data_IF_429778943553
#
_entry.id   IF_429778943553
#
_cell.length_a   1.000
_cell.length_b   1.000
_cell.length_c   1.000
_cell.angle_alpha   90.00
_cell.angle_beta   90.00
_cell.angle_gamma   90.00
#
_symmetry.space_group_name_H-M   'P 1'
#
loop_
_entity.id
_entity.type
_entity.pdbx_description
1 polymer ?
#
# COMPACT_ATOMS: atom_id res chain seq x y z
N UNK A 1 -34.23 -5.41 11.92
CA UNK A 1 -34.11 -4.29 11.36
C UNK A 1 -32.63 -4.50 10.43
N UNK A 2 -32.41 -4.68 9.36
CA UNK A 2 -31.54 -5.14 8.58
C UNK A 2 -30.17 -3.79 8.12
N UNK A 3 -29.59 -3.69 9.27
CA UNK A 3 -28.43 -2.32 8.96
C UNK A 3 -27.24 -2.37 7.68
N UNK A 4 -27.72 -3.51 7.70
CA UNK A 4 -26.41 -4.28 6.20
C UNK A 4 -26.56 -5.45 5.64
N UNK A 5 -26.45 -5.87 4.27
CA UNK A 5 -27.06 -6.78 3.91
C UNK A 5 -25.87 -7.28 3.10
N UNK A 6 -25.09 -8.44 3.02
CA UNK A 6 -23.93 -8.78 2.21
C UNK A 6 -23.52 -9.97 1.68
N UNK A 7 -22.79 -10.72 1.15
CA UNK A 7 -22.29 -11.82 0.63
C UNK A 7 -21.51 -11.57 0.82
N UNK A 8 -20.85 -12.96 1.52
CA UNK A 8 -19.17 -13.31 1.97
C UNK A 8 -18.67 -14.47 1.26
N UNK A 9 -17.65 -14.92 0.97
CA UNK A 9 -17.29 -15.81 0.70
C UNK A 9 -16.46 -16.36 2.16
N UNK A 10 -16.69 -17.90 2.52
CA UNK A 10 -16.40 -18.33 3.98
C UNK A 10 -15.32 -18.98 3.70
N UNK A 11 -14.36 -18.50 4.32
CA UNK A 11 -12.80 -18.70 4.26
C UNK A 11 -12.40 -18.99 6.22
N UNK A 12 -11.83 -19.78 6.28
CA UNK A 12 -10.77 -20.01 7.63
C UNK A 12 -10.36 -18.22 7.90
N UNK A 13 -11.11 -18.20 9.25
CA UNK A 13 -10.66 -16.95 10.05
C UNK A 13 -9.22 -16.53 9.37
N UNK A 14 -9.09 -15.53 8.70
CA UNK A 14 -7.74 -14.60 8.67
C UNK A 14 -8.02 -13.64 9.71
N UNK A 15 -6.77 -12.95 10.04
CA UNK A 15 -7.09 -11.94 10.39
C UNK A 15 -6.67 -10.58 10.05
N UNK A 16 -7.52 -10.38 8.81
CA UNK A 16 -7.75 -9.15 7.90
C UNK A 16 -9.21 -8.50 8.42
N UNK A 17 -9.24 -8.10 10.02
CA UNK A 17 -10.43 -7.39 10.30
C UNK A 17 -10.85 -6.00 9.42
N UNK A 18 -9.59 -5.26 8.78
CA UNK A 18 -9.90 -4.04 8.55
C UNK A 18 -9.84 -3.70 6.39
N UNK A 19 -9.21 -4.65 5.93
CA UNK A 19 -9.54 -4.71 4.49
C UNK A 19 -10.67 -5.90 3.81
N UNK A 20 -11.49 -5.03 3.25
CA UNK A 20 -12.72 -5.51 2.75
C UNK A 20 -11.85 -6.56 1.57
N UNK A 21 -12.95 -7.63 1.33
CA UNK A 21 -12.21 -8.28 0.51
C UNK A 21 -13.01 -8.03 -1.09
N UNK A 22 -12.24 -8.36 -2.27
CA UNK A 22 -12.81 -8.14 -3.64
C UNK A 22 -13.81 -8.54 -4.20
N UNK A 23 -13.91 -10.14 -3.69
CA UNK A 23 -15.34 -11.13 -4.31
C UNK A 23 -16.35 -10.41 -3.36
N UNK A 24 -16.47 -10.13 -1.92
CA UNK A 24 -17.34 -10.05 -1.03
C UNK A 24 -18.03 -8.80 -1.83
N UNK A 25 -17.28 -7.50 -2.21
CA UNK A 25 -17.83 -6.71 -3.17
C UNK A 25 -18.34 -7.06 -4.12
N UNK A 26 -18.44 -7.68 -5.69
CA UNK A 26 -18.45 -8.31 -6.21
C UNK A 26 -19.37 -8.53 -6.12
N UNK A 27 -19.78 -10.03 -5.42
CA UNK A 27 -20.77 -10.58 -4.89
C UNK A 27 -21.93 -9.71 -4.46
N UNK A 28 -21.92 -8.93 -4.09
CA UNK A 28 -22.86 -8.09 -3.33
C UNK A 28 -23.47 -6.97 -4.24
N UNK A 29 -22.64 -6.52 -5.12
CA UNK A 29 -22.82 -5.75 -6.56
C UNK A 29 -23.79 -6.37 -7.44
N UNK A 30 -23.55 -7.67 -7.63
CA UNK A 30 -24.54 -8.53 -8.80
C UNK A 30 -25.86 -8.82 -8.29
N UNK A 31 -25.48 -8.93 -6.51
CA UNK A 31 -27.12 -9.16 -6.20
C UNK A 31 -27.77 -8.05 -5.70
N UNK A 32 -27.08 -6.78 -5.33
CA UNK A 32 -27.74 -5.81 -5.57
C UNK A 32 -28.32 -4.93 -7.35
N UNK A 33 -27.17 -5.68 -8.21
CA UNK A 33 -28.33 -5.47 -9.44
C UNK A 33 -29.59 -6.33 -9.73
N UNK A 34 -29.52 -7.61 -9.15
CA UNK A 34 -30.54 -8.72 -8.98
C UNK A 34 -31.57 -7.45 -8.11
N UNK A 35 -31.28 -7.33 -7.33
CA UNK A 35 -32.43 -6.28 -6.42
C UNK A 35 -32.96 -5.34 -6.93
N UNK A 36 -32.65 -4.83 -7.75
CA UNK A 36 -33.06 -3.41 -8.52
C UNK A 36 -34.02 -3.74 -9.78
N UNK A 37 -32.99 -5.27 -10.99
CA UNK A 37 -34.06 -5.76 -11.66
C UNK A 37 -35.34 -5.99 -11.13
N UNK A 38 -35.40 -6.84 -9.88
CA UNK A 38 -36.46 -6.92 -9.12
C UNK A 38 -37.61 -6.31 -8.51
N UNK A 39 -37.17 -4.64 -8.17
CA UNK A 39 -37.68 -3.72 -7.91
C UNK A 39 -37.96 -3.81 -6.05
N UNK A 40 -36.97 -4.60 -5.96
CA UNK A 40 -36.72 -5.27 -4.42
C UNK A 40 -35.54 -3.82 -3.56
N UNK A 41 -36.42 -2.87 -3.37
CA UNK A 41 -35.84 -1.61 -2.92
C UNK A 41 -35.46 -2.45 -1.42
N UNK A 42 -36.04 -2.72 -0.52
CA UNK A 42 -35.98 -3.55 0.50
C UNK A 42 -34.90 -4.28 1.22
N UNK A 43 -34.34 -5.30 0.03
CA UNK A 43 -32.97 -5.47 0.00
C UNK A 43 -32.22 -4.98 -0.53
N UNK A 44 -32.29 -3.86 -1.56
CA UNK A 44 -31.61 -3.04 -2.33
C UNK A 44 -30.73 -2.12 -1.70
N UNK A 45 -31.51 -1.70 -0.43
CA UNK A 45 -30.95 -0.24 0.17
C UNK A 45 -29.82 -0.91 0.73
N UNK A 46 -29.79 -1.85 1.96
CA UNK A 46 -29.10 -2.05 3.06
C UNK A 46 -28.05 -2.34 2.28
N UNK A 47 -28.11 -3.44 1.00
CA UNK A 47 -26.73 -3.88 0.38
C UNK A 47 -25.94 -2.97 -0.22
N UNK A 48 -26.61 -1.75 -0.63
CA UNK A 48 -26.00 -0.21 -1.29
C UNK A 48 -25.46 0.02 0.30
N UNK A 49 -25.79 0.17 1.26
CA UNK A 49 -25.00 0.95 2.51
C UNK A 49 -24.05 0.45 2.70
N UNK A 50 -23.73 -1.32 2.58
CA UNK A 50 -22.66 -1.92 2.82
C UNK A 50 -21.77 -1.70 1.76
N UNK A 51 -21.80 -1.51 0.47
CA UNK A 51 -20.84 -1.30 -0.67
C UNK A 51 -20.58 0.16 -0.77
N UNK A 52 -21.51 0.86 -0.04
CA UNK A 52 -21.05 2.60 -0.01
C UNK A 52 -19.87 2.27 1.01
N UNK A 53 -20.04 1.72 2.05
CA UNK A 53 -18.47 1.79 3.21
C UNK A 53 -17.60 1.02 2.85
N UNK A 54 -17.79 0.43 1.91
CA UNK A 54 -15.82 -0.23 1.63
C UNK A 54 -15.86 0.34 0.21
N UNK A 55 -16.17 1.44 0.23
CA UNK A 55 -15.86 2.74 -0.93
C UNK A 55 -14.37 3.32 -0.78
N UNK A 56 -13.31 3.41 -1.51
CA UNK A 56 -11.94 4.06 -1.26
C UNK A 56 -12.39 5.13 -1.22
N UNK A 57 -10.95 6.27 -1.10
CA UNK A 57 -11.34 7.95 -0.77
C UNK A 57 -11.06 8.35 -2.60
N UNK A 58 -11.08 7.47 -3.23
CA UNK A 58 -11.00 8.17 -5.11
C UNK A 58 -12.63 7.28 -5.93
N UNK A 59 -13.12 7.43 -4.71
CA UNK A 59 -15.21 6.46 -5.42
C UNK A 59 -14.68 5.22 -5.79
N UNK A 60 -13.72 4.69 -5.77
CA UNK A 60 -13.61 3.08 -6.14
C UNK A 60 -13.67 2.19 -5.52
N UNK A 61 -12.85 0.81 -5.71
CA UNK A 61 -13.14 -0.54 -4.78
C UNK A 61 -11.58 -0.53 -4.83
N UNK A 62 -11.26 -2.26 -4.28
CA UNK A 62 -10.08 -2.52 -4.09
C UNK A 62 -9.35 -3.46 -5.19
N UNK A 63 -9.84 -3.86 -6.48
CA UNK A 63 -9.65 -4.40 -7.49
C UNK A 63 -10.14 -3.45 -8.66
N UNK A 64 -9.89 -4.42 -10.12
CA UNK A 64 -10.55 -3.58 -11.01
C UNK A 64 -11.93 -3.97 -11.11
N UNK A 65 -12.55 -5.23 -11.03
CA UNK A 65 -14.01 -5.96 -11.49
C UNK A 65 -14.42 -5.36 -10.01
N UNK A 66 -14.37 -5.80 -8.84
CA UNK A 66 -15.36 -4.88 -7.70
C UNK A 66 -15.50 -3.32 -7.87
N UNK A 67 -14.46 -2.74 -9.12
CA UNK A 67 -15.18 -1.45 -9.08
C UNK A 67 -15.95 -1.87 -10.15
N UNK A 68 -15.68 -1.88 -11.18
CA UNK A 68 -16.52 -1.71 -12.28
C UNK A 68 -18.17 -2.23 -11.90
N UNK A 69 -17.99 -3.20 -11.54
CA UNK A 69 -19.88 -3.98 -10.94
C UNK A 69 -20.18 -3.12 -9.92
N UNK A 70 -19.23 -3.20 -8.64
CA UNK A 70 -19.79 -1.83 -7.80
C UNK A 70 -20.55 -0.71 -8.15
N UNK A 71 -19.49 0.31 -8.89
CA UNK A 71 -19.75 1.51 -9.53
C UNK A 71 -21.54 1.23 -10.45
N UNK A 72 -21.48 0.23 -11.02
CA UNK A 72 -22.19 -0.09 -12.03
C UNK A 72 -23.74 -0.23 -11.46
N UNK A 73 -23.75 -1.17 -10.00
CA UNK A 73 -24.78 -1.57 -9.20
C UNK A 73 -25.55 -0.52 -8.55
N UNK A 74 -24.36 0.47 -7.52
CA UNK A 74 -24.63 1.81 -7.45
C UNK A 74 -25.11 2.94 -8.28
N UNK A 75 -24.85 2.91 -9.51
CA UNK A 75 -25.36 4.23 -10.11
C UNK A 75 -26.71 3.81 -10.61
N UNK A 76 -26.95 2.32 -10.97
CA UNK A 76 -27.92 1.62 -11.84
C UNK A 76 -29.83 1.92 -10.13
N UNK A 77 -29.03 1.74 -8.92
CA UNK A 77 -30.45 2.07 -8.04
C UNK A 77 -29.74 3.92 -7.63
N UNK A 78 -28.68 4.29 -7.95
CA UNK A 78 -29.31 5.80 -7.68
C UNK A 78 -30.01 6.58 -8.62
N UNK A 79 -30.70 5.29 -9.91
CA UNK A 79 -31.66 5.99 -11.26
C UNK A 79 -32.45 5.71 -10.23
N UNK A 80 -33.30 4.79 -9.64
CA UNK A 80 -34.01 4.10 -9.00
C UNK A 80 -34.91 5.28 -7.57
N UNK A 81 -33.55 5.66 -7.13
CA UNK A 81 -33.84 6.38 -5.99
C UNK A 81 -33.59 7.84 -5.68
N UNK A 82 -33.48 8.09 -7.22
CA UNK A 82 -33.15 9.70 -7.24
C UNK A 82 -34.97 10.67 -7.31
N UNK A 83 -34.84 11.15 -6.35
CA UNK A 83 -36.08 12.33 -6.36
C UNK A 83 -36.42 13.50 -7.41
N UNK A 84 -35.38 13.67 -8.24
CA UNK A 84 -35.48 14.72 -9.14
C UNK A 84 -35.25 15.97 -8.56
N UNK A 85 -35.54 16.64 -7.34
CA UNK A 85 -34.72 17.66 -6.36
C UNK A 85 -34.07 17.04 -5.34
N UNK A 86 -33.39 18.16 -5.23
CA UNK A 86 -32.14 17.82 -4.41
C UNK A 86 -32.25 19.58 -3.69
N UNK A 87 -32.26 19.88 -2.26
CA UNK A 87 -31.52 20.61 -1.77
C UNK A 87 -31.59 20.14 -0.17
N UNK A 88 -30.22 20.04 -0.45
CA UNK A 88 -29.52 19.61 0.87
C UNK A 88 -28.65 20.60 1.36
N UNK A 89 -28.76 20.37 3.01
CA UNK A 89 -27.59 21.00 3.96
C UNK A 89 -27.11 20.08 4.83
N UNK A 90 -25.49 19.97 4.58
CA UNK A 90 -24.98 19.30 5.36
C UNK A 90 -24.05 19.85 6.17
N UNK A 91 -24.18 19.71 7.86
CA UNK A 91 -23.06 20.21 8.51
C UNK A 91 -22.04 19.24 9.11
N UNK A 92 -20.74 19.35 9.10
CA UNK A 92 -19.87 18.67 10.11
C UNK A 92 -19.31 19.55 10.78
N UNK A 93 -19.82 18.78 12.56
CA UNK A 93 -19.09 19.51 12.88
C UNK A 93 -17.93 18.56 13.78
N UNK A 94 -16.98 19.48 14.36
CA UNK A 94 -15.34 18.45 15.04
C UNK A 94 -15.22 19.41 15.85
N UNK A 95 -13.86 19.16 16.73
CA UNK A 95 -13.78 19.35 17.80
C UNK A 95 -13.38 21.28 17.92
N UNK A 96 -12.53 21.14 16.20
CA UNK A 96 -11.77 22.99 16.39
C UNK A 96 -12.62 23.84 15.50
N UNK A 97 -14.40 23.29 14.86
CA UNK A 97 -14.66 23.86 14.07
C UNK A 97 -15.91 23.15 13.13
N UNK A 98 -16.91 24.20 12.56
CA UNK A 98 -18.19 23.87 11.71
C UNK A 98 -17.86 24.03 10.45
N UNK A 99 -18.09 23.28 9.73
CA UNK A 99 -18.01 23.18 8.31
C UNK A 99 -19.12 22.76 7.97
N UNK A 100 -20.23 23.82 6.83
CA UNK A 100 -21.42 23.36 6.12
C UNK A 100 -20.99 22.93 5.00
N UNK A 101 -21.83 22.13 3.80
CA UNK A 101 -21.99 22.21 2.54
C UNK A 101 -23.35 22.32 2.27
N UNK A 102 -23.56 23.12 1.32
CA UNK A 102 -24.86 23.29 0.61
C UNK A 102 -24.98 22.87 -0.81
N UNK A 103 -25.89 21.96 -0.81
CA UNK A 103 -26.11 20.84 -2.17
C UNK A 103 -27.67 21.33 -2.81
N UNK A 104 -27.56 21.34 -4.15
CA UNK A 104 -28.47 22.33 -4.81
C UNK A 104 -28.78 21.61 -6.20
N UNK A 105 -29.85 22.02 -7.13
CA UNK A 105 -29.76 21.27 -8.63
C UNK A 105 -28.76 21.91 -9.00
N UNK A 106 -27.91 23.35 -8.99
CA UNK A 106 -26.76 23.48 -9.70
C UNK A 106 -25.35 22.67 -10.03
N UNK A 107 -25.64 22.52 -8.15
CA UNK A 107 -24.41 21.84 -7.59
C UNK A 107 -24.47 20.42 -7.38
N UNK A 108 -24.82 19.95 -7.73
CA UNK A 108 -25.64 18.27 -7.18
C UNK A 108 -24.09 17.19 -7.98
N UNK A 109 -23.36 17.10 -8.78
CA UNK A 109 -22.36 16.31 -9.77
C UNK A 109 -21.00 17.29 -9.06
N UNK A 110 -20.94 18.47 -8.22
CA UNK A 110 -19.71 19.07 -8.13
C UNK A 110 -19.21 18.60 -6.74
N UNK A 111 -18.28 17.54 -6.39
CA UNK A 111 -17.45 17.23 -5.77
C UNK A 111 -17.23 18.84 -4.69
N UNK A 112 -17.91 18.20 -3.43
CA UNK A 112 -17.78 19.16 -2.23
C UNK A 112 -16.63 18.32 -1.26
N UNK A 113 -15.67 18.89 -1.20
CA UNK A 113 -14.54 18.29 -0.23
C UNK A 113 -14.01 19.49 1.17
N UNK A 114 -13.64 18.68 2.23
CA UNK A 114 -13.23 19.64 3.15
C UNK A 114 -12.11 18.82 3.55
N UNK A 115 -10.83 19.67 3.75
CA UNK A 115 -9.67 18.83 4.72
C UNK A 115 -9.49 19.15 6.25
N UNK A 116 -10.02 17.78 7.20
CA UNK A 116 -10.00 18.00 8.14
C UNK A 116 -8.99 18.17 9.33
N UNK A 117 -8.52 18.84 10.11
CA UNK A 117 -7.16 18.71 11.41
C UNK A 117 -7.13 17.59 11.51
N UNK A 118 -5.44 17.31 11.49
CA UNK A 118 -5.26 15.48 12.12
C UNK A 118 -5.44 15.24 13.25
N UNK A 119 -5.66 16.47 14.15
CA UNK A 119 -5.97 15.95 15.53
C UNK A 119 -7.67 15.89 15.72
N UNK A 120 -8.23 15.48 14.86
CA UNK A 120 -9.44 15.31 15.00
C UNK A 120 -10.23 13.96 15.20
N UNK A 121 -10.67 13.50 15.97
CA UNK A 121 -10.86 12.17 16.70
C UNK A 121 -12.27 11.97 16.49
N UNK A 122 -13.44 12.90 16.25
CA UNK A 122 -14.86 12.59 16.44
C UNK A 122 -15.33 13.86 15.58
N UNK A 123 -16.39 13.46 14.07
CA UNK A 123 -16.99 14.29 13.07
C UNK A 123 -18.20 14.06 13.93
N UNK A 124 -19.19 14.88 13.85
CA UNK A 124 -20.84 14.95 13.92
C UNK A 124 -21.16 14.90 12.27
N UNK A 125 -22.18 14.78 11.74
CA UNK A 125 -22.44 14.89 10.77
C UNK A 125 -24.43 14.89 10.84
N UNK A 126 -24.43 16.17 10.43
CA UNK A 126 -25.73 16.88 10.59
C UNK A 126 -26.14 16.77 8.85
N UNK A 127 -27.74 16.35 8.18
CA UNK A 127 -28.14 16.90 7.41
C UNK A 127 -29.49 17.43 7.50
N UNK A 128 -29.96 18.35 6.66
CA UNK A 128 -30.99 18.57 6.41
C UNK A 128 -31.96 18.88 5.04
N UNK A 129 -32.62 19.37 4.72
CA UNK A 129 -33.74 19.37 3.45
C UNK A 129 -34.49 18.41 2.84
N UNK A 130 -34.51 18.45 1.72
CA UNK A 130 -34.67 17.09 0.76
C UNK A 130 -33.74 16.74 -0.25
N UNK A 131 -33.79 15.71 -0.16
CA UNK A 131 -32.55 14.60 -1.54
C UNK A 131 -31.94 13.29 -1.10
N UNK A 132 -31.23 12.57 -1.70
CA UNK A 132 -29.94 11.86 -1.56
C UNK A 132 -28.46 11.84 -1.46
N UNK A 133 -27.75 12.09 -0.70
CA UNK A 133 -26.70 12.76 -0.94
C UNK A 133 -25.80 11.48 -0.27
N UNK A 134 -24.43 11.44 -0.66
CA UNK A 134 -23.31 10.35 -0.63
C UNK A 134 -22.48 11.05 0.38
N UNK A 135 -22.20 11.27 1.76
CA UNK A 135 -20.99 11.54 2.70
C UNK A 135 -20.00 10.54 2.92
N UNK A 136 -18.85 10.92 2.69
CA UNK A 136 -17.74 9.67 2.62
C UNK A 136 -16.57 10.82 3.65
N UNK A 137 -15.97 10.13 4.64
CA UNK A 137 -15.38 10.31 5.41
C UNK A 137 -13.55 9.24 5.33
N UNK A 138 -12.91 10.14 5.05
CA UNK A 138 -11.70 9.29 4.39
C UNK A 138 -10.50 9.11 5.44
N UNK A 139 -9.51 8.60 5.35
CA UNK A 139 -8.46 8.85 6.25
C UNK A 139 -7.01 8.04 5.95
N UNK A 140 -5.81 8.54 6.18
CA UNK A 140 -4.88 7.89 5.59
C UNK A 140 -3.65 8.19 6.65
N UNK A 141 -2.69 6.96 6.86
CA UNK A 141 -1.98 7.10 8.13
C UNK A 141 -0.76 5.94 7.75
N UNK A 142 0.74 6.05 8.22
CA UNK A 142 1.95 5.64 7.77
C UNK A 142 1.61 4.48 8.71
N UNK A 143 2.04 3.03 8.59
CA UNK A 143 2.71 1.77 9.36
C UNK A 143 3.78 1.49 8.45
N UNK A 144 4.71 0.84 9.45
CA UNK A 144 6.26 0.37 9.79
C UNK A 144 5.91 -1.07 8.87
N UNK A 145 4.82 -1.87 9.32
CA UNK A 145 4.77 -3.41 9.06
C UNK A 145 3.91 -3.73 8.17
N UNK A 146 4.23 -4.85 7.41
CA UNK A 146 2.77 -5.54 6.41
C UNK A 146 2.22 -6.55 7.68
N UNK A 147 1.05 -6.87 7.55
CA UNK A 147 -0.23 -7.40 8.09
C UNK A 147 0.54 -8.39 8.88
N UNK A 148 0.11 -9.30 9.90
CA UNK A 148 0.73 -9.83 10.65
C UNK A 148 0.82 -11.33 10.17
N UNK A 149 0.10 -11.93 9.10
CA UNK A 149 0.28 -12.80 8.34
C UNK A 149 0.77 -12.75 6.86
N UNK A 150 1.63 -12.65 6.09
CA UNK A 150 2.20 -12.25 4.70
C UNK A 150 1.72 -12.94 3.59
N UNK A 151 1.09 -12.82 2.82
CA UNK A 151 0.37 -14.34 1.95
C UNK A 151 1.73 -14.83 1.15
N UNK A 152 2.99 -13.67 0.81
CA UNK A 152 3.98 -14.58 0.48
C UNK A 152 5.39 -14.45 1.11
N UNK A 153 6.18 -15.12 0.51
CA UNK A 153 7.71 -14.81 0.96
C UNK A 153 7.90 -14.16 0.63
N UNK A 154 8.67 -13.13 0.98
CA UNK A 154 9.53 -11.52 0.07
C UNK A 154 10.69 -11.28 0.79
N UNK A 155 11.79 -11.88 -0.03
CA UNK A 155 12.98 -11.18 0.23
C UNK A 155 13.88 -10.75 -0.50
N UNK A 156 14.03 -9.58 -0.28
CA UNK A 156 14.92 -8.62 -1.53
C UNK A 156 16.44 -8.64 -1.04
N UNK A 157 16.90 -9.16 -1.99
CA UNK A 157 18.44 -9.71 -1.42
C UNK A 157 19.41 -8.63 -2.58
N UNK A 158 20.54 -7.20 -1.78
CA UNK A 158 20.82 -6.63 -2.04
C UNK A 158 22.11 -7.12 -2.89
N UNK A 159 22.62 -7.22 -3.96
CA UNK A 159 24.08 -8.44 -4.64
C UNK A 159 24.96 -7.25 -4.34
N UNK A 160 25.98 -7.85 -4.15
CA UNK A 160 27.40 -7.40 -3.51
C UNK A 160 28.15 -6.91 -4.20
N UNK A 161 27.67 -6.84 -6.01
CA UNK A 161 28.07 -5.62 -6.79
C UNK A 161 27.78 -4.86 -6.77
N UNK A 162 26.49 -3.96 -6.05
CA UNK A 162 25.98 -3.11 -5.55
C UNK A 162 27.46 -1.74 -4.83
N UNK A 163 27.23 -0.99 -5.63
CA UNK A 163 27.90 0.10 -5.36
C UNK A 163 27.27 1.29 -4.83
N UNK A 164 27.57 3.03 -4.30
CA UNK A 164 27.02 3.71 -4.63
C UNK A 164 25.97 4.56 -5.56
N UNK A 165 26.61 4.14 -6.93
CA UNK A 165 26.37 4.55 -7.85
C UNK A 165 25.33 3.35 -8.34
N UNK A 166 25.53 2.15 -8.29
CA UNK A 166 24.80 1.12 -8.76
C UNK A 166 24.63 -0.08 -8.31
N UNK A 167 22.49 -0.19 -8.36
CA UNK A 167 21.81 -0.71 -7.77
C UNK A 167 21.43 -2.17 -8.00
N UNK A 168 22.14 -3.25 -7.46
CA UNK A 168 21.34 -4.62 -8.35
C UNK A 168 20.69 -5.49 -7.23
N UNK A 169 19.24 -5.41 -7.26
CA UNK A 169 18.44 -5.98 -6.10
C UNK A 169 17.97 -7.12 -6.61
N UNK A 170 18.05 -8.45 -6.14
CA UNK A 170 17.18 -9.52 -6.90
C UNK A 170 16.23 -9.77 -5.85
N UNK A 171 14.50 -9.76 -6.08
CA UNK A 171 13.71 -9.79 -5.20
C UNK A 171 13.24 -11.25 -5.23
N UNK A 172 13.45 -12.13 -3.82
CA UNK A 172 12.76 -13.48 -4.18
C UNK A 172 11.08 -13.65 -3.67
N UNK A 173 10.48 -14.10 -4.06
CA UNK A 173 9.37 -14.31 -3.68
C UNK A 173 8.36 -15.85 -4.23
N UNK A 174 7.33 -15.91 -3.41
CA UNK A 174 6.82 -17.54 -3.47
C UNK A 174 5.22 -17.52 -2.62
N UNK A 175 4.17 -17.94 -2.94
CA UNK A 175 3.21 -17.85 -2.42
C UNK A 175 3.14 -18.96 -1.23
N UNK A 176 2.72 -18.64 -0.39
CA UNK A 176 2.48 -19.39 1.07
C UNK A 176 1.61 -20.52 0.60
N UNK A 177 0.36 -20.15 0.07
CA UNK A 177 -0.96 -21.07 0.18
C UNK A 177 -0.76 -22.03 -1.02
N UNK A 178 -1.81 -23.22 -0.71
CA UNK A 178 -1.75 -24.27 -1.64
C UNK A 178 -2.57 -23.31 -2.92
N UNK A 179 -1.75 -23.80 -4.11
CA UNK A 179 -2.06 -23.70 -5.56
C UNK A 179 -1.51 -22.30 -5.69
N UNK A 180 -2.61 -21.95 -7.01
CA UNK A 180 -1.67 -20.67 -8.05
C UNK A 180 -2.26 -19.46 -7.32
N UNK A 181 -1.83 -18.11 -7.31
CA UNK A 181 -2.65 -16.77 -7.03
C UNK A 181 -3.36 -17.06 -7.96
N UNK A 182 -4.20 -15.88 -8.39
CA UNK A 182 -4.55 -15.21 -10.15
C UNK A 182 -3.11 -14.08 -10.59
N UNK A 183 -3.51 -13.39 -11.17
CA UNK A 183 -2.58 -12.25 -11.37
C UNK A 183 -1.77 -12.00 -10.50
N UNK A 184 -0.42 -11.81 -10.42
CA UNK A 184 0.27 -11.40 -9.15
C UNK A 184 1.04 -10.17 -9.49
N UNK A 185 1.40 -9.25 -8.71
CA UNK A 185 1.99 -8.14 -9.32
C UNK A 185 3.19 -7.65 -7.96
N UNK A 186 3.90 -7.80 -8.86
CA UNK A 186 5.61 -7.21 -7.30
C UNK A 186 5.66 -5.48 -7.94
N UNK A 187 5.67 -5.00 -7.03
CA UNK A 187 5.89 -3.35 -6.78
C UNK A 187 7.42 -3.08 -6.31
N UNK A 188 8.14 -2.63 -7.03
CA UNK A 188 9.78 -2.84 -6.54
C UNK A 188 10.06 -1.35 -6.59
N UNK A 189 9.61 -0.60 -5.13
CA UNK A 189 9.87 0.94 -5.45
C UNK A 189 11.73 1.11 -5.00
N UNK A 190 11.91 1.83 -5.95
CA UNK A 190 13.84 2.08 -5.80
C UNK A 190 14.05 3.38 -4.70
N UNK A 191 15.13 3.36 -3.92
CA UNK A 191 15.53 4.33 -3.26
C UNK A 191 15.70 5.85 -3.89
N UNK A 192 15.76 7.27 -2.98
CA UNK A 192 15.42 8.11 -3.37
C UNK A 192 17.07 8.47 -4.36
N UNK A 193 16.66 8.70 -5.50
CA UNK A 193 18.03 9.03 -5.95
C UNK A 193 18.38 8.34 -7.24
N UNK A 194 18.26 7.03 -6.97
CA UNK A 194 17.67 5.86 -7.76
C UNK A 194 16.82 6.00 -9.48
N UNK A 195 17.58 5.49 -10.46
CA UNK A 195 16.35 5.44 -11.22
C UNK A 195 17.06 3.74 -12.06
N UNK A 196 15.75 3.40 -12.57
CA UNK A 196 15.68 1.93 -13.14
C UNK A 196 16.55 2.06 -14.98
N UNK A 197 17.34 0.72 -14.78
CA UNK A 197 18.43 0.67 -15.79
C UNK A 197 17.33 0.25 -17.44
N UNK A 198 17.07 0.91 -18.09
CA UNK A 198 16.50 0.63 -19.10
C UNK A 198 16.67 -0.77 -19.63
N UNK A 199 17.89 -1.19 -19.70
CA UNK A 199 18.25 -2.84 -20.05
C UNK A 199 17.53 -3.79 -19.15
N UNK A 200 16.92 -3.75 -17.91
CA UNK A 200 16.39 -4.10 -16.78
C UNK A 200 15.39 -4.69 -17.13
N UNK A 201 14.34 -4.18 -18.26
CA UNK A 201 12.94 -4.72 -18.63
C UNK A 201 12.95 -5.16 -19.50
N UNK A 202 14.14 -5.57 -20.76
CA UNK A 202 14.42 -6.77 -21.37
C UNK A 202 15.53 -7.62 -20.61
N UNK A 203 15.51 -7.69 -19.49
CA UNK A 203 16.54 -8.61 -18.94
C UNK A 203 15.21 -9.73 -18.15
N UNK A 204 14.38 -8.89 -17.53
CA UNK A 204 13.15 -9.82 -16.56
C UNK A 204 12.20 -10.51 -17.71
N UNK A 205 11.87 -10.28 -19.07
CA UNK A 205 10.87 -10.77 -19.66
C UNK A 205 12.01 -12.19 -20.45
N UNK A 206 13.34 -11.98 -20.42
CA UNK A 206 14.05 -12.90 -20.70
C UNK A 206 14.61 -13.94 -19.60
N UNK A 207 14.02 -13.63 -18.44
CA UNK A 207 14.37 -14.77 -17.13
C UNK A 207 13.21 -15.58 -17.11
N UNK A 208 11.95 -14.97 -17.27
CA UNK A 208 11.04 -15.89 -17.00
C UNK A 208 9.58 -15.83 -17.99
N UNK A 209 9.15 -17.02 -18.53
CA UNK A 209 7.97 -16.25 -19.22
C UNK A 209 6.90 -16.21 -18.76
N UNK A 210 6.69 -16.61 -17.01
CA UNK A 210 5.85 -15.76 -16.47
C UNK A 210 5.55 -14.41 -16.15
N UNK A 211 6.29 -13.34 -16.37
CA UNK A 211 6.13 -12.17 -16.64
C UNK A 211 6.06 -12.05 -17.84
N UNK A 212 4.39 -11.14 -17.79
CA UNK A 212 3.36 -10.69 -18.85
C UNK A 212 3.89 -9.46 -19.24
N UNK A 213 4.10 -8.40 -18.08
CA UNK A 213 4.16 -7.08 -18.59
C UNK A 213 4.97 -6.81 -17.21
N UNK A 214 5.81 -5.68 -17.92
CA UNK A 214 6.78 -4.80 -16.81
C UNK A 214 6.33 -3.32 -17.14
N UNK A 215 6.54 -2.38 -16.14
CA UNK A 215 5.83 -1.15 -16.30
C UNK A 215 7.48 -0.43 -15.58
N UNK A 216 7.83 0.76 -16.00
CA UNK A 216 8.25 1.67 -15.05
C UNK A 216 7.56 2.81 -14.35
N UNK A 217 8.25 2.98 -13.06
CA UNK A 217 6.92 3.71 -12.11
C UNK A 217 7.46 4.98 -12.40
N UNK A 218 6.80 6.03 -12.29
CA UNK A 218 7.09 7.64 -11.80
C UNK A 218 7.90 8.33 -12.67
N UNK A 219 8.58 7.79 -13.28
CA UNK A 219 9.84 8.55 -14.14
C UNK A 219 11.02 7.87 -13.45
N UNK A 220 10.68 6.55 -13.94
CA UNK A 220 11.81 5.61 -13.97
C UNK A 220 12.40 5.40 -12.05
N UNK A 221 11.30 5.49 -10.92
CA UNK A 221 11.56 5.98 -9.85
C UNK A 221 11.05 4.41 -9.23
N UNK A 222 10.62 3.40 -10.02
CA UNK A 222 10.27 1.94 -10.03
C UNK A 222 10.10 1.11 -10.60
N UNK A 223 9.59 -0.29 -10.57
CA UNK A 223 9.16 -1.17 -11.27
C UNK A 223 8.20 -1.78 -10.74
N UNK A 224 7.48 -2.18 -11.97
CA UNK A 224 6.10 -2.86 -11.63
C UNK A 224 6.22 -4.21 -12.56
N UNK A 225 6.45 -5.53 -11.94
CA UNK A 225 6.55 -6.55 -13.03
C UNK A 225 5.21 -7.42 -12.57
N UNK A 226 4.45 -7.49 -13.52
CA UNK A 226 3.22 -8.79 -13.84
C UNK A 226 3.51 -9.80 -14.03
N UNK A 227 2.93 -11.33 -13.36
CA UNK A 227 2.99 -11.98 -13.39
C UNK A 227 1.54 -12.77 -13.46
N UNK A 228 1.44 -13.51 -14.48
CA UNK A 228 0.27 -14.66 -14.97
C UNK A 228 0.08 -15.11 -13.45
N UNK A 229 0.91 -15.83 -13.10
CA UNK A 229 0.45 -16.51 -11.19
C UNK A 229 1.81 -16.33 -10.62
N UNK A 230 1.83 -16.71 -9.32
CA UNK A 230 2.79 -17.62 -8.66
C UNK A 230 2.28 -18.54 -7.85
N UNK A 231 3.25 -19.35 -7.34
CA UNK A 231 2.68 -20.53 -6.80
C UNK A 231 3.97 -21.15 -5.31
N UNK A 232 3.84 -22.07 -4.71
CA UNK A 232 5.09 -21.86 -4.05
C UNK A 232 6.54 -22.24 -4.37
N UNK A 233 6.64 -22.72 -5.53
CA UNK A 233 8.05 -22.15 -6.26
C UNK A 233 8.72 -20.82 -6.22
N UNK A 234 9.41 -20.39 -5.58
CA UNK A 234 10.45 -19.19 -5.91
C UNK A 234 10.83 -18.71 -6.63
N UNK A 235 10.37 -17.53 -7.35
CA UNK A 235 11.08 -16.70 -8.36
C UNK A 235 12.07 -15.43 -7.71
N UNK A 236 12.79 -15.08 -8.38
CA UNK A 236 13.79 -14.33 -7.89
C UNK A 236 13.85 -12.98 -9.25
N UNK A 237 12.73 -12.28 -9.57
CA UNK A 237 13.36 -11.45 -10.56
C UNK A 237 14.70 -10.83 -10.40
N UNK A 238 15.66 -9.68 -11.07
CA UNK A 238 16.34 -8.99 -10.71
C UNK A 238 15.81 -7.36 -11.35
N UNK A 239 15.98 -6.67 -10.58
CA UNK A 239 15.97 -5.29 -11.21
C UNK A 239 17.81 -4.36 -10.36
N UNK A 240 18.00 -4.09 -12.00
CA UNK A 240 18.93 -3.54 -11.87
C UNK A 240 18.96 -1.37 -12.28
N UNK A 241 19.22 -0.61 -11.21
CA UNK A 241 19.19 0.81 -10.94
C UNK A 241 20.89 1.22 -11.10
N UNK A 242 20.81 2.53 -11.38
CA UNK A 242 21.45 3.86 -11.61
C UNK A 242 21.25 5.22 -10.28
N UNK A 243 22.49 5.62 -9.95
CA UNK A 243 21.92 6.71 -9.23
C UNK A 243 22.00 7.80 -10.38
N UNK A 244 21.02 8.69 -10.26
CA UNK A 244 21.00 9.86 -11.14
C UNK A 244 21.16 11.04 -10.58
N UNK A 245 20.28 10.94 -8.98
CA UNK A 245 20.81 12.01 -8.30
C UNK A 245 21.30 11.86 -6.88
N UNK A 246 22.43 12.31 -6.37
CA UNK A 246 23.05 12.36 -4.85
C UNK A 246 22.30 12.39 -4.12
N UNK A 247 21.82 11.30 -3.21
CA UNK A 247 20.49 11.70 -2.36
C UNK A 247 21.10 11.25 -0.43
N UNK A 248 22.05 11.75 0.18
CA UNK A 248 22.39 11.41 1.94
C UNK A 248 21.46 10.79 2.73
N UNK A 249 21.38 9.79 3.61
CA UNK A 249 20.31 9.88 4.52
C UNK A 249 19.41 9.04 4.02
N UNK A 250 19.23 7.89 2.80
CA UNK A 250 18.46 7.35 2.45
C UNK A 250 17.05 6.25 3.16
N UNK A 251 16.22 6.84 3.01
CA UNK A 251 15.32 5.52 4.13
C UNK A 251 15.42 4.39 3.02
N UNK A 252 15.37 3.04 3.72
CA UNK A 252 14.56 1.82 2.84
C UNK A 252 13.59 2.31 2.39
N UNK A 253 13.60 1.75 0.82
CA UNK A 253 12.56 1.98 0.35
C UNK A 253 11.71 0.53 0.26
N UNK A 254 10.24 0.80 -0.12
CA UNK A 254 9.94 -0.80 -0.02
C UNK A 254 9.31 -1.52 -1.22
N UNK A 255 9.37 -2.83 -1.02
CA UNK A 255 8.51 -3.98 -2.39
C UNK A 255 7.47 -4.10 -1.98
N UNK A 256 6.40 -4.28 -2.82
CA UNK A 256 5.34 -5.17 -2.43
C UNK A 256 4.75 -6.62 -3.20
N UNK A 257 4.82 -7.19 -2.87
CA UNK A 257 3.93 -8.38 -3.77
C UNK A 257 2.69 -8.75 -3.24
N UNK A 258 1.45 -8.55 -3.79
CA UNK A 258 0.24 -8.93 -3.91
C UNK A 258 -0.86 -9.50 -5.28
N UNK A 259 -1.61 -10.19 -4.59
CA UNK A 259 -2.63 -11.14 -6.12
C UNK A 259 -3.48 -9.50 -6.11
N UNK A 260 -3.81 -9.52 -7.29
CA UNK A 260 -3.92 -8.23 -8.26
C UNK A 260 -5.51 -8.11 -7.52
N UNK A 261 -6.12 -9.44 -7.88
CA UNK A 261 -8.00 -9.17 -7.21
C UNK A 261 -8.24 -9.41 -5.96
N UNK A 262 -7.23 -9.98 -5.73
CA UNK A 262 -7.13 -10.16 -3.88
C UNK A 262 -5.93 -9.38 -2.79
N UNK A 263 -6.02 -8.50 -3.06
CA UNK A 263 -4.75 -7.34 -2.41
C UNK A 263 -5.00 -7.58 -0.57
N UNK A 264 -5.74 -7.99 -0.60
CA UNK A 264 -5.53 -8.34 1.30
C UNK A 264 -4.53 -9.71 1.28
N UNK A 265 -4.42 -10.53 -0.08
CA UNK A 265 -3.12 -11.18 -0.03
C UNK A 265 -1.86 -10.57 0.07
N UNK A 266 -0.77 -10.16 0.44
CA UNK A 266 -0.12 -9.50 0.05
C UNK A 266 1.09 -9.65 1.28
N UNK A 267 2.55 -9.15 0.58
CA UNK A 267 3.60 -9.23 1.64
C UNK A 267 4.37 -7.71 1.15
N UNK A 268 4.92 -7.22 2.07
CA UNK A 268 6.16 -6.25 2.46
C UNK A 268 6.71 -5.95 3.02
N UNK A 269 8.04 -5.55 2.32
CA UNK A 269 9.56 -5.81 2.77
C UNK A 269 10.07 -4.65 2.73
N UNK A 270 11.00 -4.09 3.14
CA UNK A 270 11.92 -2.63 3.19
C UNK A 270 12.99 -3.41 3.01
N UNK A 271 14.15 -2.61 2.18
CA UNK A 271 15.47 -2.69 1.57
C UNK A 271 16.22 -1.63 1.70
N UNK A 272 17.54 -1.19 1.78
CA UNK A 272 18.42 0.03 1.68
C UNK A 272 19.38 -0.42 0.40
N UNK A 273 19.84 0.14 -0.08
CA UNK A 273 20.86 0.59 -1.09
C UNK A 273 22.13 1.07 0.37
N UNK A 274 23.21 1.21 -0.62
CA UNK A 274 24.30 1.34 0.20
C UNK A 274 24.16 2.54 0.48
N UNK A 275 24.82 2.86 1.93
CA UNK A 275 24.13 4.28 2.29
C UNK A 275 25.32 5.67 1.75
N UNK A 276 24.59 6.41 0.94
CA UNK A 276 25.91 7.67 0.27
C UNK A 276 25.58 8.67 1.81
N UNK A 277 27.15 9.08 2.19
CA UNK A 277 27.46 10.06 3.58
C UNK A 277 27.00 11.03 2.78
N UNK A 278 26.34 12.01 4.10
CA UNK A 278 26.03 13.30 3.70
C UNK A 278 27.33 14.63 2.89
N UNK A 279 28.35 13.76 4.09
CA UNK A 279 29.41 14.55 3.62
C UNK A 279 30.21 14.03 2.13
N UNK A 280 29.87 12.79 1.12
CA UNK A 280 29.85 12.97 -0.23
C UNK A 280 28.85 13.90 -0.91
N UNK A 281 27.86 14.06 -0.55
CA UNK A 281 27.15 15.01 -1.11
C UNK A 281 26.55 16.71 -0.76
N UNK A 282 26.92 17.03 -0.17
CA UNK A 282 26.93 18.34 0.09
C UNK A 282 27.83 18.58 -0.61
N UNK A 283 27.77 20.43 -0.89
CA UNK A 283 28.41 21.37 -1.58
C UNK A 283 28.55 22.64 -0.70
N UNK A 284 30.21 22.71 -0.57
CA UNK A 284 30.91 24.16 0.43
C UNK A 284 30.48 24.22 1.66
N UNK A 285 29.39 25.17 1.71
CA UNK A 285 28.80 25.46 3.15
C UNK A 285 27.93 24.87 4.07
N UNK A 286 27.44 23.57 3.14
CA UNK A 286 26.64 22.78 3.57
C UNK A 286 27.09 21.66 4.28
N UNK A 287 28.51 21.56 3.92
CA UNK A 287 29.68 20.52 4.53
C UNK A 287 30.07 20.72 5.95
N UNK A 288 30.40 22.39 5.94
CA UNK A 288 30.79 22.82 7.38
C UNK A 288 30.15 22.57 8.45
N UNK A 289 28.64 22.91 8.04
CA UNK A 289 27.75 22.36 9.19
C UNK A 289 27.61 20.68 9.64
N UNK A 290 28.25 20.02 8.72
CA UNK A 290 28.65 18.29 8.85
C UNK A 290 29.44 18.14 9.48
N UNK A 291 31.03 18.95 9.56
CA UNK A 291 32.00 18.79 10.20
C UNK A 291 32.63 17.67 8.41
N UNK A 292 32.37 17.62 7.46
CA UNK A 292 32.79 17.08 6.90
C UNK A 292 34.55 17.06 6.57
N UNK A 293 35.32 16.28 6.28
CA UNK A 293 36.50 16.01 5.94
C UNK A 293 37.10 17.50 5.11
N UNK A 294 37.95 18.44 5.57
CA UNK A 294 38.24 19.18 5.01
C UNK A 294 37.73 20.77 5.22
N UNK A 295 36.74 21.08 6.24
CA UNK A 295 35.70 21.77 6.29
C UNK A 295 36.55 22.43 7.55
N UNK A 296 36.48 22.95 8.39
CA UNK A 296 37.01 24.31 9.32
C UNK A 296 35.89 23.66 10.58
N UNK A 297 36.65 22.75 12.02
CA UNK A 297 36.41 21.94 12.62
C UNK A 297 36.00 20.35 12.61
N UNK A 298 36.66 20.01 11.51
CA UNK A 298 36.72 18.37 11.26
C UNK A 298 37.92 18.13 12.54
N UNK A 299 37.46 17.38 12.97
CA UNK A 299 38.43 16.28 14.05
C UNK A 299 38.70 14.89 13.77
N UNK A 300 40.16 14.75 13.14
CA UNK A 300 40.10 13.40 12.56
C UNK A 300 40.59 12.27 13.72
N UNK A 301 38.93 11.54 13.89
CA UNK A 301 38.99 10.60 15.33
C UNK A 301 39.65 9.50 14.37
N UNK A 302 40.55 9.18 14.73
CA UNK A 302 42.25 7.92 14.92
C UNK A 302 41.06 7.20 15.44
N UNK A 303 40.53 5.91 14.92
CA UNK A 303 39.67 4.77 14.64
C UNK A 303 40.56 4.39 16.31
N UNK A 304 40.15 3.89 17.79
CA UNK A 304 40.76 3.44 18.49
C UNK A 304 40.78 1.96 18.18
N UNK A 305 41.67 1.67 17.73
CA UNK A 305 41.79 -0.20 17.93
C UNK A 305 40.98 -0.89 19.24
N UNK A 306 40.39 -1.95 18.41
CA UNK A 306 39.13 -2.20 19.30
C UNK A 306 39.95 -3.70 19.95
N UNK A 307 41.10 -3.64 20.92
CA UNK A 307 41.22 -4.63 21.85
C UNK A 307 40.08 -5.75 22.06
N UNK A 308 39.92 -6.67 21.29
CA UNK A 308 38.92 -7.90 21.56
C UNK A 308 39.71 -8.44 22.82
N UNK A 309 39.09 -7.78 23.65
CA UNK A 309 39.35 -8.65 25.24
C UNK A 309 38.13 -10.13 25.31
N UNK A 310 38.67 -11.10 24.76
CA UNK A 310 38.26 -12.56 24.77
C UNK A 310 37.72 -12.59 26.40
N UNK A 311 37.62 -12.25 27.02
CA UNK A 311 37.03 -13.07 28.42
C UNK A 311 35.94 -14.28 28.53
N UNK A 312 37.11 -15.18 28.43
CA UNK A 312 36.99 -17.00 28.54
C UNK A 312 36.44 -16.98 30.07
N UNK A 313 35.12 -16.74 30.28
CA UNK A 313 34.12 -17.67 31.02
C UNK A 313 34.95 -19.30 30.93
N UNK A 314 35.74 -19.57 31.97
CA UNK A 314 35.79 -20.84 32.20
C UNK A 314 34.55 -21.51 33.27
N UNK A 315 33.83 -22.33 32.43
CA UNK A 315 32.95 -23.31 33.13
C UNK A 315 33.20 -24.75 33.10
N UNK A 316 33.88 -24.36 34.38
CA UNK A 316 34.24 -25.71 35.08
C UNK A 316 33.46 -26.05 35.11
N UNK A 317 32.97 -27.66 34.23
CA UNK A 317 31.93 -28.41 34.55
C UNK A 317 32.97 -29.29 35.58
N UNK A 318 32.13 -29.65 36.91
CA UNK A 318 32.61 -30.14 38.15
C UNK A 318 31.79 -31.80 37.60
N UNK A 319 31.28 -32.77 37.08
CA UNK A 319 31.66 -34.08 37.04
C UNK A 319 32.48 -34.61 37.75
N UNK A 320 31.72 -35.65 38.38
CA UNK A 320 32.14 -37.16 39.64
C UNK A 320 33.11 -36.97 40.66
N UNK A 321 33.26 -37.68 41.04
CA UNK A 321 32.57 -39.11 41.79
C UNK A 321 32.52 -39.14 43.31
N UNK A 322 31.36 -39.96 43.44
CA UNK A 322 31.65 -41.28 44.88
C UNK A 322 31.36 -40.40 45.80
N UNK A 323 29.43 -40.64 46.51
CA UNK A 323 29.09 -41.62 47.42
C UNK A 323 27.55 -41.82 47.73
#
# INVERSE_FOLDING_TARGET
>A
EGEWKYWRREEPIGDTLYKPKSLDIEMTSYALLLYVERDDTANAVPSMKWLIARRNSQGGFFSTQDTVVGIQALATLATVLGSGVTDLNVEFEYETGIKNAKIDQENVVMLQTFELPSNTSNVTIRASGRGVGLVQVSWSYNVQVSAANPAFTLDPQVSRVSTKNYLRVSVCTGYHYKGDTNMAVMDVSLPSGYTVDEDAILSLYRYSSNIKRVEERDGKTGIVIYFDKLNNTEVCPTVNAHRTYPVADQKPAPIVVYDYYEKTREARRFYSALTADVCEVCDGKDCEKYKCKGTPGYNERTGGASSLVLCWFLITAALLLHL
#
